data_IF_067431862027
#
_entry.id   IF_067431862027
#
_cell.length_a   1.000
_cell.length_b   1.000
_cell.length_c   1.000
_cell.angle_alpha   90.00
_cell.angle_beta   90.00
_cell.angle_gamma   90.00
#
_symmetry.space_group_name_H-M   'P 1'
#
loop_
_entity.id
_entity.type
_entity.pdbx_description
1 polymer ?
#
# COMPACT_ATOMS: atom_id res chain seq x y z
N UNK A 1 -9.02 -37.28 80.19
CA UNK A 1 -9.76 -37.60 79.17
C UNK A 1 -9.92 -36.51 78.23
N UNK A 2 -9.49 -35.80 77.36
CA UNK A 2 -9.66 -34.86 76.36
C UNK A 2 -9.09 -34.77 75.48
N UNK A 3 -9.57 -36.45 74.28
CA UNK A 3 -8.63 -36.47 73.52
C UNK A 3 -9.76 -36.93 71.95
N UNK A 4 -9.85 -36.47 70.85
CA UNK A 4 -10.21 -37.13 69.50
C UNK A 4 -11.23 -36.53 69.01
N UNK A 5 -11.43 -35.15 68.78
CA UNK A 5 -12.27 -34.54 68.04
C UNK A 5 -11.99 -33.49 67.21
N UNK A 6 -10.62 -33.11 66.91
CA UNK A 6 -9.81 -31.73 66.67
C UNK A 6 -9.03 -32.40 64.60
N UNK A 7 -9.20 -33.58 64.23
CA UNK A 7 -8.58 -34.06 63.32
C UNK A 7 -9.75 -34.62 62.32
N UNK A 8 -11.29 -34.17 62.18
CA UNK A 8 -11.89 -34.63 60.86
C UNK A 8 -12.41 -33.72 60.43
N UNK A 9 -12.14 -32.31 60.82
CA UNK A 9 -12.85 -31.08 60.44
C UNK A 9 -12.16 -30.20 59.31
N UNK A 10 -10.94 -31.04 58.66
CA UNK A 10 -9.98 -30.28 57.90
C UNK A 10 -9.72 -30.83 56.46
N UNK A 11 -10.67 -31.98 56.55
CA UNK A 11 -10.36 -32.63 55.11
C UNK A 11 -12.28 -32.52 54.29
N UNK A 12 -13.28 -31.92 55.19
CA UNK A 12 -14.16 -31.74 54.08
C UNK A 12 -13.95 -30.44 53.32
N UNK A 13 -13.38 -29.88 53.33
CA UNK A 13 -13.40 -28.43 52.46
C UNK A 13 -12.36 -28.15 50.75
N UNK A 14 -12.03 -29.59 50.82
CA UNK A 14 -11.49 -29.51 49.77
C UNK A 14 -11.94 -30.02 48.34
N UNK A 15 -13.03 -30.16 48.30
CA UNK A 15 -14.26 -30.64 47.39
C UNK A 15 -14.79 -29.66 46.94
N UNK A 16 -15.27 -29.64 45.79
CA UNK A 16 -15.90 -28.84 44.59
C UNK A 16 -15.30 -27.71 44.28
N UNK A 17 -14.02 -27.22 44.30
CA UNK A 17 -13.68 -26.36 43.22
C UNK A 17 -13.33 -26.91 42.12
N UNK A 18 -14.76 -27.05 41.30
CA UNK A 18 -14.49 -27.31 39.71
C UNK A 18 -14.18 -26.39 38.97
N UNK A 19 -12.97 -26.14 38.55
CA UNK A 19 -13.63 -24.91 37.57
C UNK A 19 -14.76 -25.01 36.40
N UNK A 20 -15.68 -24.60 36.45
CA UNK A 20 -17.03 -24.45 35.72
C UNK A 20 -16.37 -24.16 34.15
N UNK A 21 -15.20 -24.65 33.56
CA UNK A 21 -15.00 -24.66 32.34
C UNK A 21 -15.56 -24.86 30.99
N UNK A 22 -17.03 -25.38 31.12
CA UNK A 22 -17.62 -26.09 29.90
C UNK A 22 -19.06 -25.14 29.46
N UNK A 23 -19.01 -23.83 30.32
CA UNK A 23 -20.14 -23.06 29.58
C UNK A 23 -19.89 -22.02 28.32
N UNK A 24 -18.32 -22.30 27.86
CA UNK A 24 -18.12 -21.19 27.22
C UNK A 24 -18.50 -21.33 26.11
N UNK A 25 -18.08 -22.40 25.27
CA UNK A 25 -18.17 -23.18 23.85
C UNK A 25 -19.73 -22.52 23.69
N UNK A 26 -20.74 -23.16 24.19
CA UNK A 26 -21.89 -22.49 24.29
C UNK A 26 -22.11 -21.66 23.51
N UNK A 27 -21.74 -20.32 24.36
CA UNK A 27 -22.43 -19.00 24.69
C UNK A 27 -21.72 -18.00 23.39
N UNK A 28 -20.58 -18.76 22.94
CA UNK A 28 -20.07 -18.37 21.69
C UNK A 28 -20.83 -18.21 20.44
N UNK A 29 -21.61 -20.13 20.48
CA UNK A 29 -22.56 -19.87 19.33
C UNK A 29 -23.45 -18.71 19.18
N UNK A 30 -24.54 -18.77 20.58
CA UNK A 30 -25.56 -17.98 21.03
C UNK A 30 -24.80 -16.67 20.42
N UNK A 31 -23.37 -15.95 20.41
CA UNK A 31 -23.23 -14.72 20.80
C UNK A 31 -22.95 -14.76 18.91
N UNK A 32 -22.46 -15.22 18.30
CA UNK A 32 -22.29 -14.92 16.87
C UNK A 32 -23.79 -14.96 15.96
N UNK A 33 -24.82 -16.07 16.51
CA UNK A 33 -25.97 -15.73 16.55
C UNK A 33 -26.83 -13.95 16.64
N UNK A 34 -26.50 -13.67 17.50
CA UNK A 34 -26.41 -12.13 17.60
C UNK A 34 -26.13 -11.29 16.93
N UNK A 35 -24.72 -11.72 17.00
CA UNK A 35 -23.78 -10.26 16.27
C UNK A 35 -23.99 -10.33 14.48
N UNK A 36 -24.54 -11.49 13.71
CA UNK A 36 -25.05 -11.81 12.42
C UNK A 36 -26.43 -10.58 12.53
N UNK A 37 -27.33 -11.04 13.48
CA UNK A 37 -28.50 -10.18 13.44
C UNK A 37 -28.22 -8.41 13.83
N UNK A 38 -26.82 -8.49 14.30
CA UNK A 38 -26.23 -7.21 14.74
C UNK A 38 -26.12 -6.56 12.84
N UNK A 39 -25.34 -7.25 12.70
CA UNK A 39 -24.47 -6.94 11.12
C UNK A 39 -25.62 -6.88 9.98
N UNK A 40 -26.94 -7.54 10.54
CA UNK A 40 -27.58 -7.76 9.52
C UNK A 40 -28.85 -6.46 9.28
N UNK A 41 -28.27 -5.78 10.71
CA UNK A 41 -29.22 -4.56 11.13
C UNK A 41 -27.84 -3.40 10.92
N UNK A 42 -27.45 -3.56 10.67
CA UNK A 42 -26.79 -1.90 10.25
C UNK A 42 -25.82 -1.55 11.41
N UNK A 43 -25.98 -2.24 12.65
CA UNK A 43 -25.55 -2.57 13.93
C UNK A 43 -23.91 -2.65 14.18
N UNK A 44 -23.15 -2.26 13.42
CA UNK A 44 -21.54 -3.19 12.56
C UNK A 44 -20.96 -2.57 14.07
N UNK A 45 -20.53 -1.96 14.85
CA UNK A 45 -19.93 -1.48 16.03
C UNK A 45 -19.89 -2.74 17.43
N UNK A 46 -21.62 -2.80 17.48
CA UNK A 46 -22.11 -4.09 18.03
C UNK A 46 -21.74 -5.49 17.70
N UNK A 47 -21.87 -5.33 16.26
CA UNK A 47 -21.58 -6.70 15.65
C UNK A 47 -19.77 -7.20 16.37
N UNK A 48 -19.52 -5.72 15.66
CA UNK A 48 -17.47 -6.10 15.87
C UNK A 48 -17.23 -6.70 17.59
N UNK A 49 -17.74 -5.74 18.18
CA UNK A 49 -17.61 -5.88 20.01
C UNK A 49 -17.62 -7.05 20.40
N UNK A 50 -19.15 -7.60 20.16
CA UNK A 50 -19.48 -9.08 20.49
C UNK A 50 -18.76 -10.43 20.20
N UNK A 51 -18.33 -9.75 18.53
CA UNK A 51 -17.60 -10.90 18.21
C UNK A 51 -16.15 -11.07 18.66
N UNK A 52 -15.47 -9.88 18.97
CA UNK A 52 -14.49 -10.16 19.05
C UNK A 52 -13.87 -9.95 20.58
N UNK A 53 -14.56 -10.49 21.36
CA UNK A 53 -14.89 -10.61 22.53
C UNK A 53 -15.23 -12.21 23.08
N UNK A 54 -16.32 -13.05 22.21
CA UNK A 54 -16.46 -14.22 21.84
C UNK A 54 -15.25 -14.75 21.22
N UNK A 55 -14.12 -14.47 19.63
CA UNK A 55 -13.27 -15.27 19.25
C UNK A 55 -11.69 -15.07 20.02
N UNK A 56 -11.98 -14.56 21.24
CA UNK A 56 -10.72 -14.28 22.43
C UNK A 56 -10.94 -15.54 23.61
N UNK A 57 -12.18 -16.08 23.65
CA UNK A 57 -12.60 -17.03 24.52
C UNK A 57 -11.56 -18.05 24.58
N UNK A 58 -11.03 -18.29 25.05
CA UNK A 58 -10.21 -20.45 25.13
C UNK A 58 -11.10 -21.03 24.36
N UNK A 59 -10.87 -22.37 24.00
CA UNK A 59 -11.50 -23.12 23.50
C UNK A 59 -12.86 -23.02 22.26
N UNK A 60 -12.79 -21.96 21.75
CA UNK A 60 -14.18 -21.85 20.72
C UNK A 60 -13.87 -22.78 19.36
N UNK A 61 -14.61 -23.34 19.22
CA UNK A 61 -15.03 -24.62 18.00
C UNK A 61 -14.75 -24.05 16.79
N UNK A 62 -13.98 -24.55 16.27
CA UNK A 62 -13.18 -24.44 14.89
C UNK A 62 -14.10 -23.55 13.91
N UNK A 63 -15.24 -24.18 13.79
CA UNK A 63 -16.32 -24.16 13.25
C UNK A 63 -16.72 -22.78 13.51
N UNK A 64 -17.25 -22.39 14.49
CA UNK A 64 -17.89 -21.19 14.42
C UNK A 64 -16.30 -20.08 14.91
N UNK A 65 -15.07 -20.46 15.31
CA UNK A 65 -13.85 -19.58 14.96
C UNK A 65 -14.22 -18.96 13.70
N UNK A 66 -14.27 -19.96 12.64
CA UNK A 66 -14.20 -19.57 11.31
C UNK A 66 -15.64 -18.66 10.76
N UNK A 67 -16.64 -18.79 11.30
CA UNK A 67 -17.48 -18.29 10.81
C UNK A 67 -17.58 -17.15 11.74
N UNK A 68 -17.02 -16.72 12.65
CA UNK A 68 -16.63 -15.55 13.50
C UNK A 68 -15.73 -14.17 13.02
N UNK A 69 -14.55 -15.25 12.84
CA UNK A 69 -13.75 -14.58 11.48
C UNK A 69 -14.11 -13.81 10.45
N UNK A 70 -14.84 -14.29 9.91
CA UNK A 70 -15.57 -14.24 8.40
C UNK A 70 -16.74 -13.23 8.17
N UNK A 71 -17.52 -13.27 9.77
CA UNK A 71 -18.59 -12.21 10.24
C UNK A 71 -17.53 -10.83 10.65
N UNK A 72 -16.66 -10.80 11.49
CA UNK A 72 -15.91 -10.02 11.63
C UNK A 72 -15.18 -9.10 10.81
N UNK A 73 -14.58 -9.91 9.80
CA UNK A 73 -13.79 -9.34 8.27
C UNK A 73 -15.03 -8.51 7.61
N UNK A 74 -16.26 -8.66 7.45
CA UNK A 74 -17.28 -8.76 6.91
C UNK A 74 -17.64 -7.10 7.14
N UNK A 75 -17.62 -7.04 8.74
CA UNK A 75 -18.07 -5.89 9.88
C UNK A 75 -17.00 -5.12 9.53
N UNK A 76 -15.77 -5.21 9.61
CA UNK A 76 -15.07 -4.51 9.73
C UNK A 76 -14.78 -3.45 8.20
N UNK A 77 -14.92 -4.20 6.82
CA UNK A 77 -15.01 -3.57 5.93
C UNK A 77 -16.34 -2.99 5.58
N UNK A 78 -17.36 -3.20 6.27
CA UNK A 78 -18.39 -2.16 6.28
C UNK A 78 -18.52 -1.19 7.03
N UNK A 79 -17.37 -0.92 7.94
CA UNK A 79 -16.70 0.23 9.06
C UNK A 79 -15.57 0.87 7.94
N UNK A 80 -15.30 0.48 6.95
CA UNK A 80 -14.49 1.16 6.05
C UNK A 80 -12.57 0.51 7.01
N UNK A 81 -13.05 -0.52 8.04
CA UNK A 81 -11.68 -0.80 8.14
C UNK A 81 -10.85 -2.03 7.89
N UNK A 82 -10.30 -1.61 6.59
CA UNK A 82 -9.71 -2.61 5.53
C UNK A 82 -8.48 -3.15 6.33
N UNK A 83 -7.57 -2.64 7.34
CA UNK A 83 -7.00 -3.22 8.15
C UNK A 83 -7.24 -4.36 9.10
N UNK A 84 -7.94 -4.43 10.04
CA UNK A 84 -8.77 -5.07 11.11
C UNK A 84 -8.91 -5.95 9.73
N UNK A 85 -10.16 -5.66 9.02
CA UNK A 85 -10.60 -6.80 7.96
C UNK A 85 -9.42 -7.44 7.70
N UNK A 86 -8.57 -6.91 7.25
CA UNK A 86 -7.31 -8.15 6.91
C UNK A 86 -6.57 -8.99 7.99
N UNK A 87 -6.73 -8.54 9.30
CA UNK A 87 -6.25 -9.79 10.18
C UNK A 87 -7.75 -10.40 10.79
N UNK A 88 -8.34 -10.50 10.17
CA UNK A 88 -9.67 -11.12 10.91
C UNK A 88 -9.83 -12.42 9.76
N UNK A 89 -9.15 -12.14 8.57
CA UNK A 89 -8.52 -12.95 7.20
C UNK A 89 -7.54 -13.88 7.79
N UNK A 90 -6.47 -12.87 8.03
CA UNK A 90 -5.39 -14.10 8.57
C UNK A 90 -5.33 -14.91 9.63
N UNK A 91 -6.27 -14.41 10.60
CA UNK A 91 -7.05 -15.51 11.76
C UNK A 91 -7.76 -16.89 10.87
N UNK A 92 -8.84 -16.46 10.28
CA UNK A 92 -9.70 -17.22 8.97
C UNK A 92 -8.93 -18.31 8.47
N UNK A 93 -7.64 -17.68 8.41
CA UNK A 93 -7.34 -18.27 6.97
C UNK A 93 -5.89 -19.59 7.35
N UNK A 94 -5.57 -18.98 9.10
CA UNK A 94 -4.70 -19.74 9.86
C UNK A 94 -5.43 -21.20 10.32
N UNK A 95 -6.58 -20.74 10.30
CA UNK A 95 -8.09 -21.70 10.73
C UNK A 95 -8.38 -22.60 10.05
N UNK A 96 -8.61 -22.35 8.87
CA UNK A 96 -9.14 -23.22 7.40
C UNK A 96 -8.31 -22.52 6.60
N UNK A 97 -6.93 -23.20 6.08
CA UNK A 97 -5.80 -22.56 4.35
C UNK A 97 -7.25 -22.96 3.75
N UNK A 98 -8.08 -23.84 3.69
CA UNK A 98 -8.79 -24.02 2.09
C UNK A 98 -10.16 -22.83 2.12
N UNK A 99 -10.54 -22.37 3.03
CA UNK A 99 -11.53 -21.52 3.21
C UNK A 99 -11.54 -20.39 1.89
N UNK A 100 -12.98 -20.92 1.01
CA UNK A 100 -13.62 -19.90 -0.34
C UNK A 100 -14.50 -19.08 0.28
N UNK A 101 -14.38 -17.98 -0.04
CA UNK A 101 -15.54 -16.73 0.12
C UNK A 101 -17.03 -17.42 -0.70
N UNK A 102 -17.89 -17.59 -0.19
CA UNK A 102 -19.20 -17.77 -0.80
C UNK A 102 -19.73 -16.68 -2.04
N UNK A 103 -19.40 -17.51 -3.46
CA UNK A 103 -19.71 -16.59 -4.77
C UNK A 103 -21.13 -15.70 -4.65
N UNK A 104 -21.91 -16.56 -4.10
CA UNK A 104 -23.31 -15.87 -4.10
C UNK A 104 -23.59 -14.86 -3.29
N UNK A 105 -22.81 -14.76 -1.93
CA UNK A 105 -23.13 -13.74 -0.30
C UNK A 105 -22.57 -12.94 -0.20
N UNK A 106 -21.01 -13.51 -0.62
CA UNK A 106 -20.16 -12.49 0.02
C UNK A 106 -19.86 -11.72 -1.33
N UNK A 107 -19.55 -9.89 -0.70
CA UNK A 107 -19.44 -8.64 -1.55
C UNK A 107 -17.83 -8.78 -2.34
N UNK A 108 -17.73 -8.29 -3.66
CA UNK A 108 -16.25 -8.56 -4.41
C UNK A 108 -15.46 -7.87 -3.72
N UNK A 109 -15.44 -7.25 -2.65
CA UNK A 109 -14.47 -6.66 -2.11
C UNK A 109 -13.68 -7.62 -1.47
N UNK A 110 -14.71 -8.29 -0.16
CA UNK A 110 -14.20 -9.26 0.50
C UNK A 110 -13.41 -10.55 -0.15
N UNK A 111 -14.03 -11.15 -0.88
CA UNK A 111 -13.05 -11.99 -2.34
C UNK A 111 -11.98 -11.60 -2.30
N UNK A 112 -11.81 -10.30 -3.06
CA UNK A 112 -10.07 -9.66 -3.55
C UNK A 112 -9.66 -9.76 -2.33
N UNK A 113 -10.16 -9.15 -1.37
CA UNK A 113 -9.49 -9.29 -0.28
C UNK A 113 -9.16 -10.73 0.45
N UNK A 114 -9.73 -11.49 0.79
CA UNK A 114 -9.26 -12.98 0.73
C UNK A 114 -8.20 -13.60 -0.26
N UNK A 115 -7.89 -13.39 -1.19
CA UNK A 115 -7.07 -13.55 -2.63
C UNK A 115 -6.42 -12.98 -2.12
N UNK A 116 -5.78 -11.84 -2.16
CA UNK A 116 -4.82 -10.80 -1.67
C UNK A 116 -4.02 -11.55 -0.60
N UNK A 117 -4.81 -11.62 0.58
CA UNK A 117 -4.18 -12.11 1.69
C UNK A 117 -3.66 -13.63 1.73
N UNK A 118 -4.49 -14.41 0.79
CA UNK A 118 -4.15 -15.85 0.71
C UNK A 118 -2.46 -15.68 -0.31
N UNK A 119 -2.34 -14.87 -0.70
CA UNK A 119 -1.04 -14.54 -1.83
C UNK A 119 -0.01 -14.35 -0.83
N UNK A 120 -0.21 -13.46 -0.42
CA UNK A 120 0.62 -12.47 0.93
C UNK A 120 1.34 -13.62 2.15
N UNK A 121 0.49 -14.61 2.27
CA UNK A 121 0.52 -15.37 3.31
C UNK A 121 2.00 -16.88 2.60
N UNK A 122 1.25 -16.75 1.28
CA UNK A 122 2.31 -18.06 0.60
C UNK A 122 3.63 -17.44 0.73
N UNK A 123 3.97 -16.34 0.06
CA UNK A 123 4.97 -15.79 0.15
C UNK A 123 5.99 -15.75 1.51
N UNK A 124 5.31 -15.19 2.32
CA UNK A 124 6.26 -15.87 3.79
C UNK A 124 6.30 -17.08 4.37
N UNK A 125 5.46 -18.29 3.48
CA UNK A 125 5.53 -19.03 3.99
C UNK A 125 7.32 -20.12 2.97
N UNK A 126 7.25 -19.38 1.91
CA UNK A 126 8.32 -20.02 0.82
C UNK A 126 9.62 -19.09 1.55
N UNK A 127 9.73 -17.67 1.98
CA UNK A 127 11.10 -17.19 2.65
C UNK A 127 11.68 -18.07 3.82
N UNK A 128 10.51 -18.41 4.45
CA UNK A 128 10.67 -19.01 5.86
C UNK A 128 11.36 -20.45 6.13
N UNK A 129 11.03 -21.27 4.90
CA UNK A 129 11.29 -22.68 4.17
C UNK A 129 13.08 -22.48 3.55
N UNK A 130 13.41 -21.34 2.87
CA UNK A 130 14.38 -20.63 1.84
C UNK A 130 15.83 -20.50 2.42
N UNK A 131 15.18 -20.22 4.25
CA UNK A 131 16.58 -20.03 5.61
C UNK A 131 17.22 -21.06 6.27
N UNK A 132 15.55 -22.04 6.19
CA UNK A 132 16.19 -23.12 7.47
C UNK A 132 16.79 -24.39 7.16
N UNK A 133 17.43 -24.11 5.74
CA UNK A 133 19.25 -25.57 5.65
C UNK A 133 20.07 -24.62 5.04
N UNK A 134 21.18 -24.91 6.23
CA UNK A 134 22.52 -24.99 6.30
C UNK A 134 22.62 -25.80 5.98
N UNK A 135 23.31 -26.08 4.33
CA UNK A 135 23.91 -26.86 4.03
C UNK A 135 25.92 -27.00 4.94
N UNK A 136 25.55 -28.07 5.69
CA UNK A 136 26.74 -28.60 6.54
C UNK A 136 28.51 -28.37 4.99
N UNK A 137 28.86 -27.71 5.79
CA UNK A 137 30.43 -27.37 4.66
C UNK A 137 31.00 -28.69 4.78
N UNK A 138 30.52 -29.48 3.17
CA UNK A 138 31.50 -30.67 2.98
C UNK A 138 32.61 -30.02 3.06
N UNK A 139 33.92 -30.85 3.98
CA UNK A 139 34.68 -30.79 4.58
C UNK A 139 35.69 -31.19 2.79
N UNK A 140 36.62 -30.87 2.02
CA UNK A 140 38.03 -31.35 1.32
C UNK A 140 38.41 -30.44 0.87
N UNK A 141 39.75 -30.26 0.58
CA UNK A 141 40.88 -30.01 -0.10
C UNK A 141 41.08 -29.07 -1.39
N UNK A 142 41.84 -28.07 -1.48
CA UNK A 142 43.09 -28.52 -0.96
C UNK A 142 43.86 -26.51 -0.81
N UNK A 143 44.80 -26.90 0.25
CA UNK A 143 45.92 -25.49 0.22
C UNK A 143 46.23 -25.29 -1.25
N UNK A 144 46.62 -24.56 -1.62
CA UNK A 144 47.71 -23.96 -3.04
C UNK A 144 48.04 -22.59 -2.38
N UNK A 145 49.42 -22.66 -2.12
CA UNK A 145 49.91 -21.20 -1.70
C UNK A 145 50.36 -21.10 -3.05
N UNK A 146 50.58 -19.68 -3.42
CA UNK A 146 51.20 -18.96 -4.86
C UNK A 146 51.51 -17.65 -4.05
N UNK A 147 52.34 -17.52 -2.66
CA UNK A 147 53.13 -16.42 -2.88
C UNK A 147 53.54 -15.33 -4.42
N UNK A 148 53.39 -14.36 -4.44
CA UNK A 148 53.74 -13.25 -5.54
C UNK A 148 53.67 -11.84 -4.82
N UNK A 149 54.88 -11.44 -4.92
CA UNK A 149 54.93 -10.18 -4.48
C UNK A 149 55.11 -9.48 -5.87
N UNK A 150 54.66 -8.26 -5.37
CA UNK A 150 54.70 -7.34 -6.79
C UNK A 150 54.57 -5.83 -6.10
N UNK A 151 55.09 -5.19 -5.53
CA UNK A 151 55.97 -4.42 -6.11
C UNK A 151 55.45 -2.56 -5.77
N UNK A 152 55.76 -1.62 -5.04
CA UNK A 152 55.19 -0.72 -4.59
C UNK A 152 55.24 0.41 -6.05
N UNK A 153 53.92 1.08 -6.19
CA UNK A 153 53.73 2.34 -7.62
C UNK A 153 52.86 2.92 -6.86
N UNK A 154 53.28 4.21 -5.91
CA UNK A 154 53.43 5.61 -5.76
C UNK A 154 52.49 5.73 -6.91
N UNK A 155 51.12 6.54 -7.46
CA UNK A 155 50.10 6.78 -8.54
C UNK A 155 49.02 6.45 -8.29
N UNK A 156 48.76 7.67 -7.21
CA UNK A 156 47.34 7.33 -7.08
C UNK A 156 46.54 8.08 -8.56
N UNK A 157 45.65 7.35 -9.02
CA UNK A 157 45.54 8.05 -10.57
C UNK A 157 44.74 9.19 -10.42
N UNK A 158 44.94 10.16 -10.64
CA UNK A 158 44.33 11.43 -10.53
C UNK A 158 43.00 11.01 -11.88
N UNK A 159 42.07 10.94 -11.40
CA UNK A 159 41.16 10.24 -12.41
C UNK A 159 41.01 11.61 -13.76
N UNK A 160 42.21 11.13 -14.94
CA UNK A 160 42.02 12.63 -15.97
C UNK A 160 40.74 12.74 -16.24
N UNK A 161 40.05 13.61 -15.85
CA UNK A 161 38.85 14.53 -16.35
C UNK A 161 38.72 13.82 -18.09
N UNK A 162 37.66 13.23 -18.07
CA UNK A 162 37.14 12.58 -19.19
C UNK A 162 36.30 13.86 -19.72
N UNK A 163 37.07 15.18 -19.99
CA UNK A 163 36.71 16.35 -21.03
C UNK A 163 35.71 15.27 -22.43
N UNK A 164 34.52 14.74 -22.06
CA UNK A 164 33.89 14.56 -23.41
C UNK A 164 33.15 16.27 -23.68
N UNK A 165 34.08 17.05 -24.59
CA UNK A 165 33.31 18.49 -25.03
C UNK A 165 33.18 17.74 -26.96
N UNK A 166 32.51 17.75 -27.36
CA UNK A 166 31.74 18.04 -28.35
C UNK A 166 29.80 18.21 -28.29
N UNK A 167 29.54 18.60 -27.77
CA UNK A 167 27.75 18.99 -27.93
C UNK A 167 26.93 17.81 -27.62
N UNK A 168 27.01 16.69 -26.96
CA UNK A 168 26.46 15.44 -26.93
C UNK A 168 25.78 16.18 -25.47
N UNK A 169 24.53 16.99 -25.43
CA UNK A 169 24.06 17.02 -24.01
C UNK A 169 23.39 16.05 -23.69
N UNK A 170 23.74 15.32 -22.35
CA UNK A 170 23.39 14.01 -21.86
C UNK A 170 22.08 13.65 -21.83
N UNK A 171 21.14 12.76 -22.55
CA UNK A 171 19.79 12.39 -22.38
C UNK A 171 19.69 11.08 -21.33
N UNK A 172 18.62 11.71 -20.70
CA UNK A 172 18.35 10.44 -19.20
C UNK A 172 16.85 9.34 -19.61
N UNK A 173 16.90 8.70 -19.31
CA UNK A 173 15.63 8.06 -19.65
C UNK A 173 14.96 7.79 -17.88
N UNK A 174 14.01 7.29 -17.42
CA UNK A 174 13.03 7.29 -16.47
C UNK A 174 11.77 6.43 -16.91
N UNK A 175 11.70 5.70 -15.43
CA UNK A 175 10.91 4.53 -14.96
C UNK A 175 10.25 4.54 -13.81
N UNK A 176 9.63 5.08 -13.44
CA UNK A 176 9.22 5.52 -11.79
C UNK A 176 7.74 4.47 -11.80
N UNK A 177 7.33 3.67 -10.49
CA UNK A 177 6.73 3.41 -9.87
C UNK A 177 5.81 3.95 -8.41
N UNK A 178 4.68 3.90 -8.08
CA UNK A 178 4.27 4.79 -7.00
C UNK A 178 2.87 4.84 -6.85
N UNK A 179 2.48 5.62 -5.91
CA UNK A 179 1.38 6.15 -5.54
C UNK A 179 0.53 7.21 -6.01
N UNK A 180 -0.56 7.49 -6.29
CA UNK A 180 -1.12 8.93 -6.98
C UNK A 180 -2.54 8.89 -5.84
N UNK A 181 -2.17 10.05 -5.47
CA UNK A 181 -3.74 10.37 -4.75
C UNK A 181 -4.31 11.94 -5.13
N UNK A 182 -5.77 11.62 -5.24
CA UNK A 182 -6.58 12.28 -6.01
C UNK A 182 -7.25 13.40 -4.46
N UNK A 183 -6.80 14.46 -4.94
CA UNK A 183 -6.95 15.65 -3.68
C UNK A 183 -8.23 16.70 -4.24
N UNK A 184 -9.16 16.24 -4.90
CA UNK A 184 -10.42 17.03 -5.66
C UNK A 184 -11.69 16.82 -4.62
N UNK A 185 -11.37 15.65 -3.44
CA UNK A 185 -12.44 15.53 -2.51
C UNK A 185 -12.44 15.67 -1.29
N UNK A 186 -12.69 16.95 -0.86
CA UNK A 186 -12.79 17.34 0.34
C UNK A 186 -14.06 17.52 0.78
N UNK A 187 -14.55 15.44 0.54
CA UNK A 187 -15.20 15.40 1.61
C UNK A 187 -15.51 16.04 3.04
N UNK A 188 -16.51 16.18 3.67
CA UNK A 188 -17.00 16.81 4.83
C UNK A 188 -16.27 16.17 6.26
N UNK A 189 -15.38 14.97 6.20
CA UNK A 189 -14.54 14.42 6.91
C UNK A 189 -12.58 14.46 7.12
N UNK A 190 -12.60 14.79 5.14
CA UNK A 190 -11.36 14.67 5.39
C UNK A 190 -10.60 15.88 6.07
N UNK A 191 -9.78 15.49 7.06
CA UNK A 191 -9.07 16.90 7.54
C UNK A 191 -8.09 17.82 7.02
N UNK A 192 -7.17 16.84 6.27
CA UNK A 192 -6.02 17.33 5.70
C UNK A 192 -5.92 16.30 4.16
N UNK A 193 -5.22 16.47 2.88
CA UNK A 193 -5.15 16.20 2.03
C UNK A 193 -3.88 15.25 1.89
N UNK A 194 -3.15 15.08 3.48
CA UNK A 194 -2.46 14.16 3.30
C UNK A 194 -3.45 12.69 3.90
N UNK A 195 -4.55 13.14 4.40
CA UNK A 195 -5.26 12.18 4.84
C UNK A 195 -5.83 11.71 3.70
N UNK A 196 -6.63 12.34 2.77
CA UNK A 196 -7.39 12.01 1.68
C UNK A 196 -6.01 11.53 0.41
N UNK A 197 -5.36 11.75 0.68
CA UNK A 197 -4.06 10.86 -0.11
C UNK A 197 -4.10 9.46 0.78
N UNK A 198 -3.99 9.41 1.95
CA UNK A 198 -4.21 8.16 2.33
C UNK A 198 -5.27 7.01 2.21
N UNK A 199 -6.40 7.19 1.69
CA UNK A 199 -7.94 7.01 1.30
C UNK A 199 -7.26 6.79 0.33
N UNK A 200 -7.15 7.94 -0.81
CA UNK A 200 -7.57 7.88 -2.17
C UNK A 200 -6.24 7.44 -3.02
N UNK A 201 -5.44 7.16 -2.00
CA UNK A 201 -4.17 6.44 -3.48
C UNK A 201 -4.02 5.18 -3.94
N UNK A 202 -3.76 5.53 -5.37
CA UNK A 202 -3.95 4.38 -5.75
C UNK A 202 -2.48 4.26 -6.87
N UNK A 203 -2.11 3.13 -7.35
CA UNK A 203 -1.27 2.39 -8.09
C UNK A 203 -0.79 3.79 -9.08
N UNK A 204 0.28 4.14 -9.16
CA UNK A 204 0.94 5.01 -10.39
C UNK A 204 1.85 4.17 -10.86
N UNK A 205 2.17 4.88 -12.48
CA UNK A 205 3.39 4.02 -13.29
C UNK A 205 3.51 5.40 -14.05
N UNK A 206 4.87 5.80 -14.36
CA UNK A 206 5.33 7.04 -15.26
C UNK A 206 6.66 5.91 -16.13
N UNK A 207 6.55 7.04 -17.34
CA UNK A 207 7.79 6.98 -18.00
C UNK A 207 8.23 8.10 -18.30
N UNK A 208 9.51 8.02 -18.72
CA UNK A 208 10.04 9.73 -19.09
C UNK A 208 11.06 10.08 -19.95
N UNK A 209 11.51 10.83 -20.55
CA UNK A 209 12.75 11.30 -20.97
C UNK A 209 13.56 13.10 -20.51
N UNK A 210 14.67 12.34 -19.89
CA UNK A 210 15.11 14.41 -19.58
C UNK A 210 16.49 14.51 -20.28
N UNK A 211 16.37 15.79 -20.88
CA UNK A 211 17.67 16.12 -21.16
C UNK A 211 18.04 17.38 -20.44
N UNK A 212 19.15 17.31 -20.60
CA UNK A 212 20.19 18.38 -19.61
C UNK A 212 20.50 19.39 -20.84
N UNK A 213 20.28 20.76 -20.24
CA UNK A 213 20.38 21.47 -20.83
C UNK A 213 21.65 22.61 -20.63
N UNK A 214 21.39 22.20 -19.47
CA UNK A 214 22.62 22.95 -18.53
C UNK A 214 23.25 22.35 -17.55
N UNK A 215 24.28 22.33 -16.72
CA UNK A 215 24.53 21.82 -15.45
C UNK A 215 23.91 22.99 -14.57
N UNK A 216 23.05 22.78 -13.31
CA UNK A 216 22.14 21.93 -12.98
C UNK A 216 21.03 21.34 -14.11
N UNK A 217 20.42 22.19 -14.65
CA UNK A 217 19.23 22.28 -15.40
C UNK A 217 18.98 21.42 -16.15
N UNK A 218 17.54 20.48 -16.52
CA UNK A 218 16.87 19.55 -17.64
C UNK A 218 15.82 19.81 -17.79
N UNK A 219 15.03 19.49 -18.71
CA UNK A 219 14.08 19.54 -19.55
C UNK A 219 13.70 17.75 -19.75
N UNK A 220 12.23 17.69 -19.16
CA UNK A 220 11.80 16.36 -19.78
C UNK A 220 10.39 16.55 -20.01
N UNK A 221 10.04 15.44 -20.77
CA UNK A 221 8.80 14.82 -21.05
C UNK A 221 8.59 13.69 -20.27
N UNK A 222 6.81 13.30 -19.97
CA UNK A 222 6.53 11.91 -19.41
C UNK A 222 5.31 11.68 -19.64
N UNK A 223 4.97 10.58 -19.56
CA UNK A 223 2.97 9.79 -19.51
C UNK A 223 3.56 8.80 -18.47
N UNK A 224 2.45 9.44 -18.02
CA UNK A 224 2.37 8.56 -16.80
C UNK A 224 0.30 7.87 -16.42
N UNK A 225 -0.21 6.67 -16.18
CA UNK A 225 -1.18 6.28 -15.73
C UNK A 225 -1.26 6.37 -14.43
N UNK A 226 -2.47 6.32 -14.14
CA UNK A 226 -2.62 6.07 -11.96
C UNK A 226 -3.77 6.17 -12.07
N UNK A 227 -4.19 5.38 -11.10
CA UNK A 227 -6.12 4.44 -11.19
C UNK A 227 -5.69 5.26 -9.68
N UNK A 228 -7.44 5.78 -9.64
CA UNK A 228 -8.06 6.16 -8.07
C UNK A 228 -9.19 5.65 -8.30
N UNK A 229 -9.69 4.36 -7.25
CA UNK A 229 -10.81 3.67 -6.91
C UNK A 229 -12.11 4.58 -6.55
N UNK A 230 -12.06 5.70 -5.97
CA UNK A 230 -12.70 6.36 -5.23
C UNK A 230 -13.05 7.65 -6.02
N UNK A 231 -12.73 7.44 -7.78
CA UNK A 231 -13.24 8.90 -8.33
C UNK A 231 -14.61 8.85 -8.73
N UNK A 232 -15.04 7.74 -8.66
CA UNK A 232 -16.89 7.62 -9.18
C UNK A 232 -17.42 7.33 -8.07
N UNK A 233 -16.77 7.82 -6.76
CA UNK A 233 -17.85 7.63 -5.42
C UNK A 233 -18.71 9.22 -5.69
N UNK A 234 -19.97 8.36 -5.43
CA UNK A 234 -21.02 9.55 -5.29
C UNK A 234 -21.25 10.80 -4.58
N UNK A 235 -20.87 12.10 -5.15
CA UNK A 235 -20.28 13.21 -4.14
C UNK A 235 -21.58 13.99 -3.71
N UNK A 236 -22.22 13.49 -3.25
CA UNK A 236 -24.14 14.26 -3.06
C UNK A 236 -24.84 13.28 -3.32
N UNK A 237 -26.18 13.77 -3.42
CA UNK A 237 -27.67 13.67 -3.56
C UNK A 237 -27.51 14.08 -4.81
N UNK A 238 -28.64 13.63 -6.01
CA UNK A 238 -29.16 14.23 -6.88
C UNK A 238 -30.23 15.57 -6.54
N UNK A 239 -30.35 16.79 -6.59
CA UNK A 239 -29.89 17.08 -8.31
C UNK A 239 -28.31 17.57 -8.41
N UNK A 240 -28.17 17.75 -7.62
CA UNK A 240 -26.50 18.79 -7.64
C UNK A 240 -25.67 18.53 -8.55
N UNK A 241 -24.97 16.85 -8.56
CA UNK A 241 -24.40 17.10 -9.43
C UNK A 241 -24.69 15.59 -10.47
N UNK A 242 -24.02 15.38 -11.77
CA UNK A 242 -24.47 14.13 -12.69
C UNK A 242 -23.81 12.75 -11.86
N UNK A 243 -25.09 12.17 -11.72
CA UNK A 243 -24.71 10.57 -12.04
C UNK A 243 -23.40 10.08 -12.75
N UNK A 244 -22.38 9.61 -11.88
CA UNK A 244 -21.04 8.80 -12.60
C UNK A 244 -21.22 7.56 -12.85
N UNK A 245 -21.81 6.83 -13.97
CA UNK A 245 -22.03 5.46 -14.13
C UNK A 245 -20.65 5.17 -14.35
N UNK A 246 -20.57 4.09 -13.49
CA UNK A 246 -18.79 3.51 -13.02
C UNK A 246 -19.00 2.35 -14.03
N UNK A 247 -19.78 2.17 -14.88
CA UNK A 247 -20.07 0.79 -15.78
C UNK A 247 -19.64 1.52 -16.88
N UNK A 248 -19.66 2.96 -17.22
CA UNK A 248 -18.48 3.33 -18.71
C UNK A 248 -17.80 4.60 -18.18
N UNK A 249 -17.51 4.74 -17.21
CA UNK A 249 -16.21 5.67 -16.25
C UNK A 249 -14.98 4.61 -16.42
N UNK A 250 -13.80 5.36 -16.82
CA UNK A 250 -12.89 4.80 -16.18
C UNK A 250 -12.15 5.22 -14.95
N UNK A 251 -11.24 4.32 -13.80
CA UNK A 251 -10.85 4.68 -12.57
C UNK A 251 -9.16 5.28 -12.98
N UNK A 252 -9.11 4.82 -14.06
CA UNK A 252 -7.76 5.34 -14.90
C UNK A 252 -7.75 6.90 -15.19
N UNK A 253 -6.77 7.47 -15.00
CA UNK A 253 -6.32 8.84 -15.86
C UNK A 253 -4.69 8.85 -15.81
N UNK A 254 -4.90 9.34 -16.95
CA UNK A 254 -3.31 9.08 -17.69
C UNK A 254 -2.71 10.84 -17.53
N UNK A 255 -1.48 11.28 -17.39
CA UNK A 255 -1.08 12.31 -16.92
C UNK A 255 -0.10 12.49 -18.49
N UNK A 256 0.30 13.76 -19.37
CA UNK A 256 1.61 13.54 -19.84
C UNK A 256 1.64 15.37 -19.77
N UNK A 257 3.15 15.22 -19.56
CA UNK A 257 3.52 16.66 -19.77
C UNK A 257 5.15 16.97 -19.78
N UNK A 258 5.08 18.13 -19.46
CA UNK A 258 6.62 19.11 -19.97
C UNK A 258 7.21 19.44 -18.62
N UNK A 259 8.36 19.14 -17.98
CA UNK A 259 8.67 19.50 -16.68
C UNK A 259 9.96 19.94 -16.85
N UNK A 260 10.54 21.20 -16.42
CA UNK A 260 11.96 21.60 -16.13
C UNK A 260 12.62 20.84 -14.18
N UNK A 261 13.86 20.72 -14.42
CA UNK A 261 14.52 19.87 -12.74
C UNK A 261 15.88 20.98 -12.62
N UNK A 262 15.50 21.40 -11.68
CA UNK A 262 16.78 22.39 -10.93
C UNK A 262 17.33 20.71 -10.44
N UNK A 263 18.43 20.20 -10.42
CA UNK A 263 19.43 19.80 -9.08
C UNK A 263 20.29 20.56 -8.63
N UNK A 264 20.89 20.10 -7.46
CA UNK A 264 22.02 20.54 -6.81
C UNK A 264 22.82 19.69 -7.41
N UNK A 265 24.27 20.62 -7.99
CA UNK A 265 25.37 19.86 -8.43
C UNK A 265 26.02 19.30 -6.87
N UNK A 266 26.15 17.93 -6.91
CA UNK A 266 27.66 17.99 -5.95
C UNK A 266 28.17 16.68 -6.34
N UNK A 267 29.32 16.53 -6.11
CA UNK A 267 29.71 15.35 -6.51
C UNK A 267 29.69 13.97 -5.74
N UNK A 268 28.52 14.42 -4.48
CA UNK A 268 27.71 13.44 -3.99
C UNK A 268 27.41 12.14 -4.56
N UNK A 269 26.93 11.09 -4.42
CA UNK A 269 26.07 9.92 -4.76
C UNK A 269 24.33 10.69 -5.01
N UNK A 270 24.23 11.71 -3.94
CA UNK A 270 22.68 11.43 -3.51
C UNK A 270 22.66 13.39 -4.34
N UNK A 271 21.81 13.42 -5.31
CA UNK A 271 21.57 14.70 -5.81
C UNK A 271 19.80 15.09 -5.53
N UNK A 272 19.89 15.98 -4.26
CA UNK A 272 18.24 16.84 -4.49
C UNK A 272 18.04 17.79 -5.73
N UNK A 273 16.39 17.35 -5.85
CA UNK A 273 16.21 18.39 -7.40
C UNK A 273 14.71 18.94 -6.96
N UNK A 274 14.50 20.29 -7.28
CA UNK A 274 13.00 20.69 -7.36
C UNK A 274 12.92 20.46 -9.10
N UNK A 275 11.76 20.47 -9.34
CA UNK A 275 10.84 20.27 -10.59
C UNK A 275 9.41 21.00 -10.43
N UNK A 276 9.74 21.89 -11.68
CA UNK A 276 8.38 22.85 -11.68
C UNK A 276 8.34 22.67 -13.55
N UNK A 277 6.81 22.63 -13.78
CA UNK A 277 6.35 22.49 -14.90
C UNK A 277 4.89 22.30 -15.37
N UNK A 278 4.38 22.43 -16.80
CA UNK A 278 3.15 22.00 -17.62
C UNK A 278 2.58 20.33 -17.43
N UNK A 279 1.12 20.56 -17.43
CA UNK A 279 0.85 18.66 -17.65
C UNK A 279 -0.46 18.79 -17.84
N UNK A 280 -0.89 17.53 -18.52
CA UNK A 280 -2.46 17.50 -19.28
C UNK A 280 -2.81 16.10 -18.18
N UNK A 281 -4.09 15.94 -17.88
CA UNK A 281 -4.78 15.16 -17.27
C UNK A 281 -6.59 14.48 -18.02
N UNK A 282 -5.93 13.46 -18.41
CA UNK A 282 -6.79 12.91 -19.50
C UNK A 282 -7.62 11.76 -18.47
N UNK A 283 -9.20 11.91 -18.52
CA UNK A 283 -9.81 11.15 -17.60
C UNK A 283 -11.36 10.69 -18.73
N UNK A 284 -11.91 9.50 -18.33
CA UNK A 284 -13.03 9.15 -19.46
C UNK A 284 -13.97 8.88 -17.86
N UNK A 285 -15.35 9.95 -18.26
CA UNK A 285 -16.35 9.84 -17.23
C UNK A 285 -17.48 9.90 -18.19
N UNK A 286 -18.82 8.80 -17.53
CA UNK A 286 -20.00 8.94 -18.50
C UNK A 286 -19.34 8.62 -20.01
N UNK A 287 -18.60 7.53 -20.39
CA UNK A 287 -18.51 7.32 -21.86
C UNK A 287 -17.84 9.04 -22.54
N UNK A 288 -17.70 9.65 -22.02
CA UNK A 288 -16.96 11.31 -22.34
C UNK A 288 -15.77 11.07 -21.44
N UNK A 289 -14.84 11.33 -22.85
CA UNK A 289 -13.44 11.69 -22.62
C UNK A 289 -13.02 13.23 -22.32
N UNK A 290 -12.36 13.76 -21.04
CA UNK A 290 -12.20 14.82 -21.01
C UNK A 290 -10.51 15.22 -20.33
N UNK A 291 -10.47 16.57 -20.80
CA UNK A 291 -8.76 16.82 -20.76
C UNK A 291 -8.98 18.35 -19.63
N UNK A 292 -8.15 18.10 -18.20
CA UNK A 292 -7.44 18.84 -17.70
C UNK A 292 -6.22 19.78 -18.03
N UNK A 293 -5.63 20.32 -18.11
CA UNK A 293 -4.09 20.99 -17.35
C UNK A 293 -3.97 21.94 -16.53
N UNK A 294 -2.55 22.16 -16.24
CA UNK A 294 -2.25 22.87 -15.27
C UNK A 294 -0.69 22.85 -14.44
N UNK A 295 0.04 23.79 -13.63
CA UNK A 295 1.18 23.43 -13.32
C UNK A 295 1.24 22.32 -12.55
N UNK A 296 2.58 21.52 -12.91
CA UNK A 296 2.88 20.16 -11.99
C UNK A 296 4.26 20.85 -11.07
N UNK A 297 4.64 20.78 -9.82
CA UNK A 297 5.52 21.08 -9.18
C UNK A 297 6.08 19.96 -8.38
N UNK A 298 7.27 20.06 -7.60
CA UNK A 298 7.50 18.77 -6.77
C UNK A 298 9.41 19.16 -6.34
N UNK A 299 9.39 18.15 -5.39
CA UNK A 299 10.84 17.85 -5.34
C UNK A 299 11.30 16.53 -5.44
N UNK A 300 12.56 15.72 -5.41
CA UNK A 300 13.15 14.52 -5.12
C UNK A 300 14.74 14.78 -4.69
N UNK A 301 14.86 13.21 -5.02
CA UNK A 301 16.61 12.92 -4.45
C UNK A 301 16.48 11.57 -5.99
N UNK A 302 17.78 12.01 -6.33
CA UNK A 302 18.54 11.05 -6.88
C UNK A 302 19.67 10.15 -6.44
N UNK A 303 19.65 9.03 -6.33
CA UNK A 303 21.08 8.09 -5.67
C UNK A 303 21.71 7.53 -7.15
N UNK A 304 22.82 7.81 -7.25
CA UNK A 304 23.73 7.36 -8.46
C UNK A 304 24.34 6.16 -7.63
N UNK A 305 24.14 4.59 -8.65
CA UNK A 305 24.84 3.67 -8.03
C UNK A 305 26.05 3.58 -9.03
N UNK A 306 26.05 4.25 -10.14
CA UNK A 306 26.98 4.21 -11.22
C UNK A 306 26.65 5.29 -11.91
N UNK A 307 27.82 5.78 -12.76
CA UNK A 307 27.24 7.07 -13.53
C UNK A 307 26.48 6.52 -14.56
N UNK A 308 25.62 5.50 -14.94
CA UNK A 308 24.94 5.75 -15.92
C UNK A 308 23.45 5.13 -15.60
N UNK A 309 23.05 4.39 -14.10
CA UNK A 309 22.39 3.77 -13.34
C UNK A 309 22.20 4.84 -11.80
N UNK A 310 20.99 5.79 -11.63
CA UNK A 310 20.19 5.73 -10.79
C UNK A 310 19.52 4.96 -10.27
N UNK A 311 18.95 5.48 -8.62
CA UNK A 311 17.52 5.30 -8.03
C UNK A 311 16.72 6.48 -7.90
N UNK A 312 15.80 6.74 -7.86
CA UNK A 312 14.97 8.24 -7.71
C UNK A 312 13.78 7.97 -6.56
N UNK A 313 13.54 8.95 -5.69
CA UNK A 313 12.92 9.50 -5.08
C UNK A 313 12.10 10.19 -5.61
N UNK A 314 10.63 11.05 -6.13
CA UNK A 314 10.20 11.99 -6.01
C UNK A 314 8.61 11.75 -5.36
N UNK A 315 8.33 13.47 -5.35
CA UNK A 315 6.80 14.01 -4.70
C UNK A 315 6.94 15.66 -5.55
N UNK A 316 5.70 14.80 -5.91
CA UNK A 316 5.02 16.30 -6.52
C UNK A 316 3.47 15.96 -6.88
N UNK A 317 3.24 17.24 -6.96
CA UNK A 317 1.79 17.78 -7.20
C UNK A 317 1.48 18.25 -8.56
N UNK A 318 -0.12 18.06 -9.21
CA UNK A 318 -0.30 18.57 -10.20
C UNK A 318 -1.80 19.24 -9.77
N UNK A 319 -1.45 20.67 -10.24
CA UNK A 319 -2.98 21.02 -9.86
C UNK A 319 -3.95 21.37 -11.81
N UNK A 320 -5.07 20.62 -11.22
CA UNK A 320 -5.46 20.50 -12.37
C UNK A 320 -6.88 21.39 -12.86
N UNK A 321 -7.33 21.58 -14.20
CA UNK A 321 -8.21 22.95 -14.10
C UNK A 321 -8.58 22.44 -15.81
N UNK A 322 -9.87 22.83 -16.03
CA UNK A 322 -11.15 23.17 -14.99
C UNK A 322 -11.27 21.69 -14.37
N UNK A 323 -11.68 21.95 -12.71
CA UNK A 323 -12.12 20.54 -11.99
C UNK A 323 -12.67 19.42 -12.81
N UNK A 324 -13.43 19.75 -13.18
CA UNK A 324 -14.43 19.10 -13.89
C UNK A 324 -14.09 18.28 -14.82
N UNK A 325 -12.80 18.09 -15.00
CA UNK A 325 -12.06 17.19 -16.58
C UNK A 325 -11.40 15.79 -15.41
N UNK A 326 -11.76 15.54 -14.64
CA UNK A 326 -11.21 15.00 -13.52
C UNK A 326 -12.69 14.08 -13.12
N UNK A 327 -13.26 14.72 -12.34
CA UNK A 327 -14.44 14.44 -11.58
C UNK A 327 -15.39 15.00 -12.09
N UNK A 328 -17.04 14.67 -11.99
CA UNK A 328 -17.94 15.57 -12.35
C UNK A 328 -19.07 16.65 -11.24
N UNK A 329 -17.92 16.90 -10.42
CA UNK A 329 -18.78 17.46 -8.71
C UNK A 329 -17.74 18.87 -9.21
N UNK A 330 -17.56 19.12 -9.63
CA UNK A 330 -17.14 20.75 -9.59
C UNK A 330 -17.81 21.36 -10.39
N UNK A 331 -18.27 22.61 -10.13
CA UNK A 331 -18.80 23.59 -11.08
C UNK A 331 -17.59 24.63 -11.84
N UNK A 332 -17.87 24.48 -12.93
CA UNK A 332 -16.55 25.20 -13.60
C UNK A 332 -16.06 26.04 -13.34
N UNK A 333 -14.60 25.79 -13.06
CA UNK A 333 -13.34 27.04 -12.51
C UNK A 333 -12.95 26.74 -11.35
N UNK A 334 -13.60 25.44 -10.84
CA UNK A 334 -13.05 24.96 -9.73
C UNK A 334 -10.90 24.09 -10.49
N UNK A 335 -10.41 23.96 -9.33
CA UNK A 335 -8.75 23.21 -9.44
C UNK A 335 -9.04 21.96 -8.64
N UNK A 336 -8.75 20.66 -9.40
CA UNK A 336 -8.36 19.95 -8.04
C UNK A 336 -6.65 19.71 -8.18
N UNK A 337 -6.36 18.49 -7.12
CA UNK A 337 -5.01 18.62 -7.52
C UNK A 337 -4.43 17.37 -7.17
N UNK A 338 -3.59 16.73 -7.65
CA UNK A 338 -2.84 15.13 -7.92
C UNK A 338 -1.69 14.94 -7.19
N UNK A 339 -1.90 14.50 -6.32
CA UNK A 339 -0.45 14.55 -5.67
C UNK A 339 0.42 12.78 -5.99
N UNK A 340 1.65 13.03 -6.27
CA UNK A 340 2.39 12.07 -6.31
C UNK A 340 3.51 11.66 -5.55
N UNK A 341 3.55 10.16 -5.14
CA UNK A 341 4.97 9.48 -4.57
C UNK A 341 5.42 8.26 -5.26
N UNK A 342 6.69 8.54 -5.43
CA UNK A 342 7.18 7.56 -6.84
C UNK A 342 8.45 7.07 -6.52
N UNK A 343 9.04 5.93 -6.53
CA UNK A 343 10.35 5.52 -6.45
C UNK A 343 10.74 4.87 -7.86
N UNK A 344 11.62 5.15 -8.30
CA UNK A 344 12.07 5.04 -9.73
C UNK A 344 13.68 4.41 -10.47
N UNK A 345 13.71 4.54 -11.55
CA UNK A 345 15.19 3.84 -12.12
C UNK A 345 14.97 4.76 -13.25
N UNK A 346 16.44 5.31 -12.91
CA UNK A 346 16.61 6.41 -14.02
C UNK A 346 17.73 5.82 -14.87
N UNK A 347 18.14 6.12 -16.18
CA UNK A 347 19.25 6.21 -16.99
C UNK A 347 20.00 6.84 -17.64
N UNK A 348 21.16 7.07 -17.54
CA UNK A 348 21.79 8.22 -18.46
C UNK A 348 22.25 7.90 -19.55
N UNK A 349 22.16 8.03 -20.47
CA UNK A 349 22.92 8.21 -21.86
C UNK A 349 24.16 8.96 -22.13
N UNK A 350 25.54 8.74 -22.02
CA UNK A 350 26.61 9.02 -22.95
C UNK A 350 26.83 9.12 -24.07
#
# INVERSE_FOLDING_TARGET
MIKTYFLFLSVLAFVLATPAQAQDARQCEEILSYAETYYQQNRIDEAISLLADCLRAPDVPSDIAVSGNRLLALAFLRNDDVAQARLAIVELLGLDPAYTPDPVNDIPVYKSLVESTRRQMAIEQTLTTTVAQPEAPAEGVAQQDSSAQVSDADGMPTESNVVLSANGMPVSFKVRIGLSGYGGERGLTAESSIGEFGDNAGPAFEIGADYQIATPLSMGIFYGPARYDHLHDAKGSPPDYPIIDSSVSSNWVHYFGLVMRLGYVSNAPIEPFALIGAAAALATVNDESRIGFGPRFGAGLNYWATQQVGIYFEADAMLVSPGNSVDLVDVGGSTDMFTNLGLGIRYRMQ
#
